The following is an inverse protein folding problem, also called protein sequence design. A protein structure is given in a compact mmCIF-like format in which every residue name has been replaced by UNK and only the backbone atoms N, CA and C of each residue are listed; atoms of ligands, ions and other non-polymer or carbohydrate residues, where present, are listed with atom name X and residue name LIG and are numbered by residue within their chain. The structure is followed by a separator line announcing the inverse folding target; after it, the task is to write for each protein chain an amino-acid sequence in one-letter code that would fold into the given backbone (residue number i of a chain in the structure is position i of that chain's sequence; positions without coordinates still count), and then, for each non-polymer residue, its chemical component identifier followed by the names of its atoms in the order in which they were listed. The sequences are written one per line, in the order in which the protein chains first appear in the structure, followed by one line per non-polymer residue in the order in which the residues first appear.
data_IF_593769453541
#
_entry.id   IF_593769453541
#
_cell.length_a   1.000
_cell.length_b   1.000
_cell.length_c   1.000
_cell.angle_alpha   90.00
_cell.angle_beta   90.00
_cell.angle_gamma   90.00
#
_symmetry.space_group_name_H-M   'P 1'
#
loop_
_entity.id
_entity.type
_entity.pdbx_description
1 polymer ?
#
# COMPACT_ATOMS: atom_id res chain seq x y z
N UNK A 1 65.80 -23.60 -0.73
CA UNK A 1 65.88 -22.10 -0.25
C UNK A 1 64.61 -21.93 -2.03
N UNK A 2 63.06 -22.33 -1.26
CA UNK A 2 61.77 -21.96 -2.00
C UNK A 2 61.27 -20.94 -2.02
N UNK A 3 61.42 -19.39 -2.47
CA UNK A 3 60.85 -18.56 -2.22
C UNK A 3 59.38 -18.78 -1.96
N UNK A 4 58.66 -17.51 -0.83
CA UNK A 4 57.66 -17.19 -1.17
C UNK A 4 56.64 -16.72 -1.82
N UNK A 5 55.79 -17.14 -2.69
CA UNK A 5 54.91 -16.27 -3.42
C UNK A 5 53.18 -16.23 -2.63
N UNK A 6 53.33 -15.76 -1.62
CA UNK A 6 52.14 -15.45 -0.57
C UNK A 6 51.70 -14.54 -2.05
N UNK A 7 50.82 -14.47 -2.91
CA UNK A 7 50.54 -13.36 -3.31
C UNK A 7 49.59 -12.56 -2.20
N UNK A 8 49.71 -11.29 -2.30
CA UNK A 8 49.48 -10.16 -1.23
C UNK A 8 47.99 -10.22 -1.84
N UNK A 9 47.06 -10.89 -1.14
CA UNK A 9 45.37 -10.56 -1.36
C UNK A 9 44.99 -9.61 -0.87
N UNK A 10 45.20 -7.99 -1.73
CA UNK A 10 44.75 -7.22 -0.86
C UNK A 10 43.76 -6.81 -0.22
N UNK A 11 43.46 -6.92 1.01
CA UNK A 11 41.90 -6.90 1.71
C UNK A 11 41.74 -5.79 1.34
N UNK A 12 40.58 -5.81 0.61
CA UNK A 12 39.93 -4.32 1.03
C UNK A 12 39.27 -4.18 1.66
N UNK A 13 39.84 -3.32 2.53
CA UNK A 13 39.14 -2.46 3.83
C UNK A 13 37.78 -1.63 3.28
N UNK A 14 37.03 -2.42 3.01
CA UNK A 14 35.40 -1.19 2.52
C UNK A 14 35.66 -0.61 3.88
N UNK A 15 35.49 0.76 3.78
CA UNK A 15 35.55 1.75 4.70
C UNK A 15 33.93 2.20 4.35
N UNK A 16 33.24 1.72 3.21
CA UNK A 16 31.39 2.51 3.12
C UNK A 16 30.52 1.99 4.16
N UNK A 17 30.34 3.35 4.82
CA UNK A 17 29.29 2.99 6.13
C UNK A 17 27.82 3.43 5.08
N UNK A 18 26.48 2.31 5.06
CA UNK A 18 26.02 2.79 4.49
C UNK A 18 24.98 3.50 5.47
N UNK A 19 23.84 4.43 3.81
CA UNK A 19 23.47 5.62 4.82
C UNK A 19 22.31 4.96 5.35
N UNK A 20 21.64 5.89 6.04
CA UNK A 20 20.35 5.66 6.74
C UNK A 20 19.21 4.98 5.82
N UNK A 21 19.14 5.69 4.45
CA UNK A 21 18.59 5.28 3.43
C UNK A 21 18.78 4.10 2.63
N UNK A 22 19.76 3.20 2.87
CA UNK A 22 20.05 2.18 1.99
C UNK A 22 19.65 1.67 3.66
N UNK A 23 20.35 1.45 4.70
CA UNK A 23 19.68 0.38 5.84
C UNK A 23 18.18 0.73 6.06
N UNK A 24 17.32 1.46 5.38
CA UNK A 24 15.65 1.60 5.28
C UNK A 24 15.53 0.76 4.39
N UNK A 25 15.68 0.95 2.81
CA UNK A 25 15.52 -0.06 1.78
C UNK A 25 16.09 -1.49 2.21
N UNK A 26 16.87 -1.59 2.76
CA UNK A 26 17.68 -3.23 3.36
C UNK A 26 16.45 -3.49 4.53
N UNK A 27 16.15 -2.75 5.11
CA UNK A 27 14.95 -3.01 5.99
C UNK A 27 13.73 -3.71 5.12
N UNK A 28 13.39 -2.48 4.51
CA UNK A 28 12.17 -2.95 4.12
C UNK A 28 11.92 -4.17 2.99
N UNK A 29 13.55 -4.15 2.39
CA UNK A 29 13.33 -5.61 1.39
C UNK A 29 13.50 -6.76 2.44
N UNK A 30 13.64 -6.86 3.35
CA UNK A 30 14.22 -7.80 4.72
C UNK A 30 12.44 -8.30 5.06
N UNK A 31 11.58 -7.32 5.46
CA UNK A 31 10.62 -7.32 5.53
C UNK A 31 9.50 -8.33 4.57
N UNK A 32 9.76 -7.39 3.12
CA UNK A 32 9.29 -8.18 2.14
C UNK A 32 9.38 -9.42 2.00
N UNK A 33 10.52 -10.04 2.16
CA UNK A 33 11.21 -11.11 2.33
C UNK A 33 10.96 -12.62 3.55
N UNK A 34 10.82 -11.85 4.32
CA UNK A 34 10.15 -12.47 5.75
C UNK A 34 8.85 -12.85 5.56
N UNK A 35 7.92 -11.40 4.73
CA UNK A 35 6.26 -12.10 4.30
C UNK A 35 5.76 -12.53 3.32
N UNK A 36 7.23 -13.04 2.43
CA UNK A 36 7.27 -14.14 1.48
C UNK A 36 6.40 -13.23 0.42
N UNK A 37 6.71 -12.03 0.06
CA UNK A 37 6.11 -11.01 -1.06
C UNK A 37 6.94 -10.47 -2.04
N UNK A 38 8.25 -11.20 -2.34
CA UNK A 38 9.44 -11.42 -3.22
C UNK A 38 8.51 -12.11 -4.55
N UNK A 39 9.05 -12.08 -5.52
CA UNK A 39 8.85 -12.48 -6.97
C UNK A 39 7.25 -12.65 -6.45
N UNK A 40 5.95 -12.08 -5.81
CA UNK A 40 4.84 -12.53 -5.59
C UNK A 40 4.35 -11.87 -7.36
N UNK A 41 2.73 -12.92 -7.68
CA UNK A 41 1.94 -12.78 -8.48
C UNK A 41 1.03 -12.24 -8.21
N UNK A 42 0.54 -11.07 -9.20
CA UNK A 42 -0.96 -10.00 -8.58
C UNK A 42 -2.19 -11.90 -8.25
N UNK A 43 -3.13 -11.59 -7.77
CA UNK A 43 -3.92 -12.65 -7.28
C UNK A 43 -4.97 -12.25 -8.18
N UNK A 44 -5.64 -13.37 -8.32
CA UNK A 44 -6.83 -13.59 -9.33
C UNK A 44 -7.72 -12.46 -9.19
N UNK A 45 -8.23 -11.53 -9.75
CA UNK A 45 -9.77 -10.71 -8.69
C UNK A 45 -10.55 -11.48 -8.34
N UNK A 46 -10.53 -10.77 -7.54
CA UNK A 46 -11.67 -11.25 -5.92
C UNK A 46 -12.85 -11.53 -6.48
N UNK A 47 -14.06 -12.57 -6.40
CA UNK A 47 -14.96 -12.69 -6.04
C UNK A 47 -15.87 -11.22 -5.58
N UNK A 48 -17.07 -10.92 -6.11
CA UNK A 48 -18.16 -9.80 -5.72
C UNK A 48 -18.63 -9.41 -3.94
N UNK A 49 -18.35 -10.99 -3.65
CA UNK A 49 -18.79 -10.73 -2.78
C UNK A 49 -17.63 -11.12 -1.33
N UNK A 50 -16.60 -11.42 -1.90
CA UNK A 50 -15.37 -11.32 -0.84
C UNK A 50 -14.99 -10.53 -0.31
N UNK A 51 -14.43 -9.54 -0.57
CA UNK A 51 -14.07 -8.21 -0.18
C UNK A 51 -15.39 -7.88 1.06
N UNK A 52 -16.24 -8.50 1.18
CA UNK A 52 -16.91 -7.95 1.90
C UNK A 52 -17.38 -9.01 3.02
N UNK A 53 -17.59 -10.93 2.89
CA UNK A 53 -17.35 -11.92 3.42
C UNK A 53 -16.11 -12.23 4.29
N UNK A 54 -14.83 -12.04 3.59
CA UNK A 54 -13.82 -12.70 3.79
C UNK A 54 -13.04 -11.86 5.06
N UNK A 55 -12.12 -12.65 5.56
CA UNK A 55 -11.52 -12.27 6.58
C UNK A 55 -10.11 -11.82 6.61
N UNK A 56 -10.04 -10.63 6.98
CA UNK A 56 -8.65 -9.37 6.91
C UNK A 56 -7.84 -9.87 7.62
N UNK A 57 -6.60 -10.49 7.57
CA UNK A 57 -5.78 -10.43 8.31
C UNK A 57 -4.48 -10.05 8.08
N UNK A 58 -3.68 -9.48 8.94
CA UNK A 58 -3.10 -8.00 9.39
C UNK A 58 -1.18 -8.53 9.72
N UNK A 59 -0.44 -8.28 9.25
CA UNK A 59 1.32 -8.72 10.06
C UNK A 59 1.77 -6.91 10.06
N UNK A 60 2.37 -6.96 11.24
CA UNK A 60 2.61 -5.90 11.66
C UNK A 60 4.23 -5.99 11.71
N UNK A 61 5.44 -4.73 11.68
CA UNK A 61 6.73 -5.03 11.99
C UNK A 61 6.81 -3.24 12.06
N UNK A 62 8.41 -3.24 12.52
CA UNK A 62 8.83 -2.03 13.15
C UNK A 62 9.98 -1.91 12.01
N UNK A 63 9.82 -0.69 11.28
CA UNK A 63 10.92 0.06 10.19
C UNK A 63 11.54 1.97 10.70
N UNK A 64 12.56 1.78 10.54
CA UNK A 64 13.17 2.97 11.20
C UNK A 64 14.01 3.63 9.96
N UNK A 65 13.87 4.83 9.75
CA UNK A 65 14.64 5.99 8.58
C UNK A 65 15.07 7.19 9.29
N UNK A 66 16.54 6.83 9.67
CA UNK A 66 17.43 7.61 10.58
C UNK A 66 16.79 7.26 12.19
N UNK A 67 16.30 8.91 12.53
CA UNK A 67 15.69 8.41 13.70
C UNK A 67 14.24 8.93 13.92
N UNK A 68 14.00 8.40 12.53
CA UNK A 68 12.17 8.59 12.36
C UNK A 68 11.59 6.83 12.16
N UNK A 69 10.74 6.32 13.37
CA UNK A 69 10.07 4.99 13.41
C UNK A 69 8.75 5.18 12.93
N UNK A 70 8.82 4.23 12.12
CA UNK A 70 7.55 3.91 11.43
C UNK A 70 6.68 2.47 12.00
N UNK A 71 5.75 1.84 11.74
CA UNK A 71 4.88 0.90 11.80
C UNK A 71 4.52 0.57 10.06
N UNK A 72 5.41 -0.82 9.62
CA UNK A 72 4.68 -1.17 8.34
C UNK A 72 3.80 -2.50 8.49
N UNK A 73 2.37 -2.30 8.03
CA UNK A 73 1.49 -3.29 8.49
C UNK A 73 0.91 -4.18 7.02
N UNK A 74 1.45 -5.08 6.81
CA UNK A 74 0.69 -5.67 5.50
C UNK A 74 -1.12 -6.98 5.77
N UNK A 75 -1.72 -5.84 5.21
CA UNK A 75 -3.40 -6.39 5.23
C UNK A 75 -3.65 -7.38 3.94
N UNK A 76 -4.23 -8.26 4.18
CA UNK A 76 -4.54 -9.33 3.16
C UNK A 76 -5.84 -9.98 3.23
N UNK A 77 -6.20 -10.29 2.15
CA UNK A 77 -7.71 -11.45 2.53
C UNK A 77 -7.54 -12.28 2.24
N UNK A 78 -7.65 -13.36 3.19
CA UNK A 78 -8.07 -14.49 3.57
C UNK A 78 -8.80 -15.22 2.61
N UNK A 79 -8.20 -15.47 1.22
CA UNK A 79 -9.15 -16.19 0.45
C UNK A 79 -8.62 -18.20 0.17
N UNK A 80 -9.75 -18.50 1.04
CA UNK A 80 -9.38 -19.96 1.14
C UNK A 80 -8.94 -20.20 2.70
N UNK A 81 -9.16 -21.36 3.44
CA UNK A 81 -8.91 -21.76 4.73
C UNK A 81 -7.32 -22.47 5.18
N UNK A 82 -6.49 -21.88 4.01
CA UNK A 82 -4.94 -22.13 4.26
C UNK A 82 -4.76 -21.28 5.55
N UNK A 83 -5.26 -22.64 6.70
CA UNK A 83 -4.29 -22.09 8.22
C UNK A 83 -2.63 -21.71 7.89
N UNK A 84 -2.54 -20.72 7.82
CA UNK A 84 -0.56 -20.42 8.21
C UNK A 84 -0.56 -20.21 9.35
N UNK A 85 0.11 -20.93 10.08
CA UNK A 85 0.53 -20.35 11.59
C UNK A 85 1.02 -19.37 11.54
N UNK A 86 1.18 -18.01 11.91
CA UNK A 86 1.92 -17.20 12.49
C UNK A 86 1.14 -16.55 13.35
N UNK A 87 1.80 -16.22 13.87
CA UNK A 87 1.62 -15.33 15.41
C UNK A 87 0.56 -14.29 15.56
N UNK A 88 -0.88 -14.66 15.83
CA UNK A 88 -1.77 -13.64 15.44
C UNK A 88 -1.76 -12.56 16.17
N UNK A 89 -1.53 -11.32 16.55
CA UNK A 89 -2.02 -10.30 16.94
C UNK A 89 -2.94 -10.10 16.82
N UNK A 90 -4.43 -10.01 17.48
CA UNK A 90 -5.41 -9.58 17.22
C UNK A 90 -5.70 -8.16 18.20
N UNK A 91 -5.57 -6.98 17.09
CA UNK A 91 -5.46 -5.46 18.12
C UNK A 91 -7.09 -4.93 18.17
N UNK A 92 -7.02 -4.88 19.18
CA UNK A 92 -9.09 -4.44 19.76
C UNK A 92 -9.13 -3.44 19.29
N UNK A 93 -10.23 -3.25 18.41
CA UNK A 93 -10.35 -1.89 18.52
C UNK A 93 -10.62 -0.98 18.23
N UNK A 94 -10.09 -0.94 16.67
CA UNK A 94 -9.94 0.30 15.65
C UNK A 94 -10.87 0.02 14.61
N UNK A 95 -12.43 -1.04 14.32
CA UNK A 95 -12.69 -1.25 13.69
C UNK A 95 -13.54 -0.17 12.83
N UNK A 96 -13.26 0.53 12.63
CA UNK A 96 -14.32 2.02 11.76
C UNK A 96 -13.80 2.63 10.82
N UNK A 97 -12.39 2.76 11.10
CA UNK A 97 -11.88 3.89 10.21
C UNK A 97 -10.82 3.15 9.28
N UNK A 98 -10.37 1.82 9.26
CA UNK A 98 -8.87 1.01 8.57
C UNK A 98 -9.69 0.64 7.35
N UNK A 99 -11.28 0.66 7.63
CA UNK A 99 -12.37 -0.09 6.03
C UNK A 99 -11.63 0.93 5.00
N UNK A 100 -11.41 2.40 5.16
CA UNK A 100 -11.02 3.15 4.34
C UNK A 100 -10.41 3.00 2.93
N UNK A 101 -9.15 2.23 2.90
CA UNK A 101 -8.61 1.93 1.64
C UNK A 101 -8.30 0.57 1.28
N UNK A 102 -8.76 -0.71 2.21
CA UNK A 102 -9.11 -1.94 1.44
C UNK A 102 -10.54 -1.80 0.67
N UNK A 103 -11.34 -0.74 0.80
CA UNK A 103 -12.68 -0.46 -0.12
C UNK A 103 -12.08 0.70 -0.99
N UNK A 104 -11.55 1.65 -0.65
CA UNK A 104 -10.87 2.53 -1.62
C UNK A 104 -10.41 2.14 -3.65
N UNK A 105 -9.32 1.16 -2.96
CA UNK A 105 -8.61 0.99 -4.37
C UNK A 105 -9.23 -0.42 -4.59
N UNK A 106 -10.09 -1.46 -3.78
CA UNK A 106 -10.37 -2.58 -4.65
C UNK A 106 -9.22 -3.42 -4.77
N UNK A 107 -8.05 -3.65 -3.57
CA UNK A 107 -7.28 -4.57 -3.80
C UNK A 107 -7.56 -5.45 -2.41
N UNK A 108 -6.75 -6.75 -2.86
CA UNK A 108 -6.96 -7.62 -1.94
C UNK A 108 -5.74 -7.42 -0.78
N UNK A 109 -4.60 -7.31 -1.58
CA UNK A 109 -3.56 -7.29 -0.30
C UNK A 109 -2.61 -6.13 -0.59
N UNK A 110 -2.34 -5.45 0.00
CA UNK A 110 -1.42 -4.23 0.46
C UNK A 110 -0.73 -4.23 1.50
N UNK A 111 0.18 -2.93 1.79
CA UNK A 111 1.09 -2.74 2.96
C UNK A 111 0.89 -1.11 2.96
N UNK A 112 0.66 -0.70 4.42
CA UNK A 112 0.40 0.59 4.97
C UNK A 112 1.63 0.74 5.72
N UNK A 113 2.54 2.16 5.68
CA UNK A 113 3.90 2.46 6.46
C UNK A 113 3.16 3.59 6.99
N UNK A 114 3.36 3.50 8.36
CA UNK A 114 2.09 4.49 9.34
C UNK A 114 3.18 4.88 10.04
N UNK A 115 3.39 6.46 10.62
CA UNK A 115 4.55 6.84 11.45
C UNK A 115 4.11 6.31 13.18
N UNK A 116 5.14 5.90 13.58
CA UNK A 116 4.59 4.74 14.88
C UNK A 116 4.83 5.24 15.81
N UNK A 117 4.70 7.17 16.16
CA UNK A 117 4.23 7.95 17.20
C UNK A 117 3.04 8.51 16.16
N UNK A 118 1.73 8.33 17.18
CA UNK A 118 0.77 9.45 16.82
C UNK A 118 0.36 10.62 16.71
N UNK A 119 2.04 11.11 17.12
CA UNK A 119 1.95 13.02 17.40
C UNK A 119 2.68 13.03 16.14
N UNK A 120 3.37 12.07 15.70
CA UNK A 120 4.39 12.60 14.54
C UNK A 120 3.70 12.19 13.11
N UNK A 121 3.80 13.24 12.07
CA UNK A 121 3.33 12.80 10.56
C UNK A 121 4.16 13.25 9.78
N UNK A 122 3.92 12.84 8.52
CA UNK A 122 4.74 12.87 7.32
C UNK A 122 3.91 13.91 6.77
N UNK A 123 4.15 15.43 7.08
CA UNK A 123 3.26 16.58 6.14
C UNK A 123 4.19 17.63 5.41
N UNK A 124 5.49 17.11 4.81
CA UNK A 124 6.26 17.56 3.91
C UNK A 124 5.99 16.49 2.46
N UNK A 125 5.67 17.11 1.26
CA UNK A 125 5.74 16.18 -0.04
C UNK A 125 6.77 15.90 -0.17
N UNK A 126 8.24 16.54 0.28
CA UNK A 126 9.78 16.25 -0.42
C UNK A 126 10.00 14.36 0.62
N UNK A 127 9.58 15.16 2.13
CA UNK A 127 9.98 13.64 3.10
C UNK A 127 8.42 12.31 2.62
N UNK A 128 7.34 12.66 2.17
CA UNK A 128 6.54 11.02 1.32
C UNK A 128 7.32 10.93 -0.03
N UNK A 129 7.46 11.90 -0.77
CA UNK A 129 8.52 11.28 -1.74
C UNK A 129 9.54 10.63 -1.67
N UNK A 130 10.39 10.93 -0.88
CA UNK A 130 11.54 10.26 -0.43
C UNK A 130 11.25 8.83 0.11
N UNK A 131 10.39 8.85 1.30
CA UNK A 131 9.28 7.50 1.90
C UNK A 131 8.72 6.65 0.23
N UNK A 132 8.28 7.28 -0.65
CA UNK A 132 7.65 6.30 -1.98
C UNK A 132 9.09 5.93 -2.75
N UNK A 133 10.02 6.54 -2.88
CA UNK A 133 11.05 6.43 -3.60
C UNK A 133 11.82 4.93 -3.24
N UNK A 134 12.16 5.32 -1.92
CA UNK A 134 12.96 4.09 -1.24
C UNK A 134 11.33 2.82 -1.36
N UNK A 135 10.45 3.29 -1.07
CA UNK A 135 9.56 2.10 -1.64
C UNK A 135 9.74 1.28 -2.94
N UNK A 136 9.67 2.25 -4.00
CA UNK A 136 9.93 1.69 -5.39
C UNK A 136 11.24 1.21 -5.47
N UNK A 137 11.95 1.45 -4.56
CA UNK A 137 13.38 0.85 -5.21
C UNK A 137 13.55 -0.65 -4.40
N UNK A 138 12.66 -0.80 -3.37
CA UNK A 138 12.65 -2.07 -2.16
C UNK A 138 11.90 -3.07 -3.42
N UNK A 139 10.66 -2.70 -3.69
CA UNK A 139 9.67 -3.18 -4.71
C UNK A 139 10.85 -3.51 -6.18
N UNK A 140 11.11 -2.82 -6.71
CA UNK A 140 12.07 -3.28 -8.03
C UNK A 140 12.90 -4.36 -7.51
N UNK A 141 13.96 -3.96 -6.43
CA UNK A 141 14.32 -5.46 -6.49
C UNK A 141 14.47 -6.39 -5.38
N UNK A 142 12.75 -6.73 -4.90
CA UNK A 142 12.30 -7.72 -4.66
C UNK A 142 11.36 -8.22 -5.50
N UNK A 143 11.66 -7.68 -7.25
CA UNK A 143 10.65 -8.08 -7.76
C UNK A 143 9.18 -8.27 -7.33
N UNK A 144 8.85 -7.69 -6.48
CA UNK A 144 7.20 -7.51 -5.73
C UNK A 144 6.43 -6.29 -6.33
N UNK A 145 5.38 -6.74 -6.59
CA UNK A 145 4.28 -6.25 -7.37
C UNK A 145 3.40 -5.15 -6.11
N UNK A 146 3.68 -6.06 -4.82
CA UNK A 146 2.39 -5.34 -4.24
C UNK A 146 2.06 -3.96 -3.89
N UNK A 147 0.92 -3.38 -3.68
CA UNK A 147 0.98 -2.06 -3.46
C UNK A 147 1.42 -1.32 -2.44
N UNK A 148 1.82 -0.57 -1.83
CA UNK A 148 2.56 -0.11 -0.75
C UNK A 148 2.20 1.45 -0.56
N UNK A 149 1.44 1.80 0.73
CA UNK A 149 0.30 3.48 1.09
C UNK A 149 1.72 3.79 2.07
N UNK A 150 1.65 5.45 2.53
CA UNK A 150 1.94 5.56 3.43
C UNK A 150 1.55 6.83 3.75
N UNK A 151 1.28 6.63 5.31
CA UNK A 151 0.15 7.83 5.60
C UNK A 151 0.57 9.02 6.08
N UNK A 152 0.20 9.91 5.02
CA UNK A 152 0.89 11.30 5.12
C UNK A 152 -0.25 12.15 6.00
N UNK A 153 0.51 13.28 6.22
CA UNK A 153 -1.03 14.44 6.70
C UNK A 153 -0.85 13.31 8.83
N UNK A 154 -1.87 14.22 9.03
CA UNK A 154 -2.20 13.74 10.45
C UNK A 154 -3.05 12.52 10.64
N UNK A 155 -3.26 11.34 11.11
CA UNK A 155 -4.16 10.27 11.07
C UNK A 155 -5.40 10.48 11.07
N UNK A 156 -5.90 11.23 11.60
CA UNK A 156 -6.92 11.77 11.42
C UNK A 156 -7.87 12.16 10.36
N UNK A 157 -6.76 12.29 9.46
CA UNK A 157 -6.94 13.10 8.01
C UNK A 157 -7.33 11.60 7.69
N UNK A 158 -6.76 10.65 7.27
CA UNK A 158 -7.02 9.38 6.87
C UNK A 158 -6.85 9.66 5.49
N UNK A 159 -5.13 9.85 5.36
CA UNK A 159 -4.43 10.76 3.92
C UNK A 159 -3.76 9.60 3.48
N UNK A 160 -3.14 9.62 2.73
CA UNK A 160 -2.50 8.38 1.69
C UNK A 160 -2.03 7.97 0.35
N UNK A 161 -0.73 8.40 0.16
CA UNK A 161 -0.09 7.89 -0.82
C UNK A 161 0.53 6.69 -1.28
N UNK A 162 0.37 6.26 -2.01
CA UNK A 162 1.05 4.84 -2.13
C UNK A 162 1.15 4.70 -3.98
N UNK A 163 2.51 3.48 -4.12
CA UNK A 163 2.83 3.04 -5.35
C UNK A 163 3.07 1.56 -5.50
N UNK A 164 2.90 1.19 -6.45
CA UNK A 164 3.18 0.07 -7.10
C UNK A 164 3.99 -0.05 -8.34
N UNK A 165 4.63 -1.26 -8.26
CA UNK A 165 5.87 -0.94 -9.36
C UNK A 165 5.72 -2.72 -10.02
N UNK A 166 5.51 -2.20 -11.35
CA UNK A 166 5.18 -3.64 -11.84
C UNK A 166 6.45 -3.58 -13.28
N UNK A 167 6.45 -4.86 -13.98
CA UNK A 167 7.79 -4.77 -14.72
C UNK A 167 7.66 -4.06 -16.13
N UNK A 168 6.55 -3.40 -16.45
CA UNK A 168 6.07 -2.64 -17.59
C UNK A 168 5.97 -1.12 -17.43
N UNK A 169 4.83 -1.13 -15.90
CA UNK A 169 4.27 -0.07 -15.24
C UNK A 169 4.38 0.19 -13.61
N UNK A 170 3.99 1.27 -13.91
CA UNK A 170 4.17 1.89 -12.31
C UNK A 170 2.78 2.70 -11.86
N UNK A 171 2.31 2.57 -10.60
CA UNK A 171 0.98 2.57 -10.15
C UNK A 171 0.90 3.49 -9.33
N UNK A 172 0.23 4.74 -9.63
CA UNK A 172 0.38 5.80 -8.33
C UNK A 172 -0.73 6.15 -7.93
N UNK A 173 -0.63 5.61 -6.53
CA UNK A 173 -2.31 6.51 -5.41
C UNK A 173 -2.30 7.18 -4.97
N UNK A 174 -3.09 8.21 -5.46
CA UNK A 174 -3.51 9.56 -4.54
C UNK A 174 -4.33 9.33 -4.34
N UNK A 175 -4.64 10.01 -2.54
CA UNK A 175 -5.95 10.60 -2.53
C UNK A 175 -6.25 12.06 -2.24
N UNK A 176 -6.98 12.42 -3.07
CA UNK A 176 -7.68 13.99 -2.77
C UNK A 176 -8.62 14.30 -1.62
N UNK A 177 -8.88 15.27 -1.12
CA UNK A 177 -9.91 15.38 -0.44
C UNK A 177 -10.13 16.85 -0.82
N UNK A 178 -11.56 16.89 -1.02
CA UNK A 178 -12.09 18.26 -2.05
C UNK A 178 -13.39 18.46 -0.70
N UNK A 179 -13.47 19.54 -0.62
CA UNK A 179 -14.51 20.31 0.65
C UNK A 179 -15.47 20.59 -0.54
N UNK A 180 -15.68 20.96 -1.67
CA UNK A 180 -16.72 20.91 -3.16
C UNK A 180 -16.23 20.17 -3.96
N UNK A 181 -17.10 19.21 -4.47
CA UNK A 181 -16.72 18.28 -5.64
C UNK A 181 -16.85 19.26 -7.22
N UNK A 182 -16.12 19.56 -7.89
CA UNK A 182 -16.50 20.07 -9.17
C UNK A 182 -17.75 18.93 -9.98
N UNK A 183 -18.43 20.16 -10.41
CA UNK A 183 -19.42 19.42 -11.13
C UNK A 183 -18.93 18.19 -12.55
N UNK A 184 -17.98 18.15 -12.93
CA UNK A 184 -17.05 17.38 -13.80
C UNK A 184 -16.57 16.18 -13.04
N UNK A 185 -16.36 16.22 -11.26
CA UNK A 185 -16.18 15.15 -11.16
C UNK A 185 -17.29 14.30 -10.11
N UNK A 186 -18.89 14.95 -10.92
CA UNK A 186 -19.53 14.61 -10.13
C UNK A 186 -20.51 13.15 -10.86
N UNK A 187 -19.74 12.78 -11.82
CA UNK A 187 -20.47 11.82 -12.91
C UNK A 187 -19.57 10.63 -13.29
N UNK A 188 -19.57 9.70 -14.01
CA UNK A 188 -18.75 9.01 -14.37
C UNK A 188 -18.25 9.44 -15.63
N UNK A 189 -19.12 9.87 -16.43
CA UNK A 189 -18.40 10.52 -17.68
C UNK A 189 -17.21 11.39 -17.56
N UNK A 190 -17.49 12.76 -16.62
CA UNK A 190 -16.36 13.75 -16.38
C UNK A 190 -15.36 12.92 -15.73
N UNK A 191 -15.30 11.94 -15.02
CA UNK A 191 -14.55 11.29 -14.33
C UNK A 191 -13.39 10.70 -15.42
N UNK A 192 -14.13 9.95 -16.43
CA UNK A 192 -13.39 9.48 -17.66
C UNK A 192 -13.18 10.51 -18.42
N UNK A 193 -13.45 11.68 -18.50
CA UNK A 193 -12.49 12.69 -19.01
C UNK A 193 -11.21 13.21 -19.00
N UNK A 194 -11.44 13.07 -17.37
CA UNK A 194 -10.32 13.27 -16.33
C UNK A 194 -9.45 11.98 -17.20
N UNK A 195 -9.74 11.07 -16.52
CA UNK A 195 -9.16 9.87 -17.23
C UNK A 195 -8.00 10.15 -18.27
N UNK A 196 -8.95 10.20 -19.26
CA UNK A 196 -8.61 10.34 -20.88
C UNK A 196 -7.75 11.45 -21.01
N UNK A 197 -7.62 12.57 -20.31
CA UNK A 197 -7.20 14.01 -20.55
C UNK A 197 -5.26 13.69 -19.40
N UNK A 198 -5.46 12.50 -18.77
CA UNK A 198 -4.63 12.15 -18.12
C UNK A 198 -3.50 11.27 -18.61
N UNK A 199 -4.20 10.33 -19.78
CA UNK A 199 -3.23 9.38 -20.61
C UNK A 199 -3.04 10.46 -21.60
N UNK A 200 -1.60 10.76 -21.64
CA UNK A 200 -0.92 10.92 -22.18
C UNK A 200 -0.39 10.10 -23.53
N UNK A 201 -1.24 9.19 -24.34
CA UNK A 201 -1.14 8.64 -25.03
C UNK A 201 -1.34 9.55 -26.46
N UNK A 202 -0.34 9.02 -27.07
CA UNK A 202 -0.04 9.05 -28.57
C UNK A 202 -0.85 8.28 -29.23
N UNK A 203 -1.11 6.89 -28.87
CA UNK A 203 -1.84 5.69 -29.63
C UNK A 203 -3.05 6.35 -30.05
N UNK A 204 -3.42 6.01 -31.57
CA UNK A 204 -4.70 5.73 -32.27
C UNK A 204 -5.29 5.02 -33.10
N UNK A 205 -6.33 4.36 -33.15
CA UNK A 205 -7.42 4.65 -32.19
C UNK A 205 -6.30 4.51 -30.52
N UNK A 206 -7.64 5.20 -29.94
CA UNK A 206 -7.52 5.54 -28.55
C UNK A 206 -7.83 3.89 -27.75
N UNK A 207 -7.47 3.67 -27.19
CA UNK A 207 -7.52 2.26 -25.94
C UNK A 207 -9.11 2.28 -25.62
N UNK A 208 -9.96 0.99 -25.61
CA UNK A 208 -11.03 1.13 -25.19
C UNK A 208 -10.77 1.34 -23.45
N UNK A 209 -11.68 1.55 -22.38
CA UNK A 209 -11.53 1.81 -21.19
C UNK A 209 -12.81 1.37 -20.59
N UNK A 210 -12.17 0.12 -20.04
CA UNK A 210 -13.65 -0.70 -18.90
C UNK A 210 -13.64 -0.08 -17.59
N UNK A 211 -14.69 0.48 -16.88
CA UNK A 211 -15.13 1.16 -16.09
C UNK A 211 -15.71 -0.05 -15.11
N UNK A 212 -15.53 -0.31 -13.86
CA UNK A 212 -16.48 -0.40 -12.83
C UNK A 212 -16.98 0.75 -11.49
N UNK A 213 -17.80 0.50 -11.00
CA UNK A 213 -18.14 1.14 -9.92
C UNK A 213 -19.22 1.25 -9.03
N UNK A 214 -18.41 1.17 -7.92
CA UNK A 214 -19.49 0.33 -6.08
C UNK A 214 -19.67 1.70 -5.94
N UNK A 215 -20.77 1.54 -5.56
CA UNK A 215 -21.50 2.64 -4.80
C UNK A 215 -21.58 2.02 -2.90
N UNK A 216 -21.12 2.48 -1.86
CA UNK A 216 -21.00 2.26 -0.55
C UNK A 216 -21.71 3.16 0.52
N UNK A 217 -22.65 2.05 1.21
CA UNK A 217 -23.98 3.56 2.05
C UNK A 217 -23.04 3.07 3.33
N UNK A 218 -22.91 3.82 4.16
CA UNK A 218 -22.18 4.20 5.61
C UNK A 218 -23.49 4.39 6.53
N UNK A 219 -24.53 3.70 6.97
CA UNK A 219 -25.77 3.95 7.88
C UNK A 219 -24.83 4.13 9.45
N UNK A 220 -24.62 5.35 9.62
CA UNK A 220 -24.39 6.60 10.91
C UNK A 220 -24.94 5.91 12.25
N UNK A 221 -26.69 5.78 11.87
CA UNK A 221 -27.26 5.25 12.63
C UNK A 221 -28.19 4.31 12.28
N UNK A 222 -28.14 2.64 12.51
CA UNK A 222 -28.81 1.87 12.32
C UNK A 222 -30.34 2.23 13.30
N UNK A 223 -31.26 2.58 13.25
CA UNK A 223 -32.30 2.79 13.77
C UNK A 223 -32.88 1.11 13.85
N UNK A 224 -32.81 0.22 15.25
CA UNK A 224 -33.52 -0.87 15.46
C UNK A 224 -35.36 -0.19 16.02
N UNK A 225 -35.45 0.25 14.60
CA UNK A 225 -36.91 0.70 14.86
C UNK A 225 -37.75 -1.02 14.28
N UNK A 226 -38.37 -1.43 15.14
CA UNK A 226 -39.51 -2.81 14.01
C UNK A 226 -39.80 -1.88 13.00
N UNK A 227 -40.05 -2.75 11.65
CA UNK A 227 -40.32 -1.85 10.75
C UNK A 227 -42.25 -1.78 10.82
N UNK A 228 -42.39 -0.63 10.86
CA UNK A 228 -44.09 0.15 10.91
C UNK A 228 -44.73 -1.30 10.59
N UNK A 229 -44.79 -1.71 9.16
CA UNK A 229 -45.28 -3.05 8.38
C UNK A 229 -44.78 -4.13 8.55
N UNK A 230 -45.30 -5.19 8.27
CA UNK A 230 -44.89 -6.56 8.34
C UNK A 230 -45.20 -6.30 6.64
N UNK A 231 -43.81 -7.54 6.45
CA UNK A 231 -44.22 -7.82 4.71
C UNK A 231 -44.98 -8.78 4.10
N UNK A 232 -45.65 -7.97 3.08
CA UNK A 232 -46.75 -9.11 2.55
C UNK A 232 -47.00 -10.16 2.35
#
# INVERSE_FOLDING_TARGET
MASDEDADVFEITDFTTASDWERFIARLEEVLHEWKLVNNKPKPPAAKDEFTTGEWLEKTDDICFADFKFLITYHYLNISGSKSESLDRQSPDNDVEEEGEKRRYGLQEFIVITPADRNKAIDSESRAKVLLSSVSVALTNSSSSIPVFIQIQQPWRQMYCGTSVMSEMSVEFDVIHLTRIPQQYSHLAGLLDVFKSKLATQVTPRPTVDVAVRFTYQLQEWVNSPWPQEPP
#
